data_IF_891456689309
#
_entry.id   IF_891456689309
#
_cell.length_a   1.000
_cell.length_b   1.000
_cell.length_c   1.000
_cell.angle_alpha   90.00
_cell.angle_beta   90.00
_cell.angle_gamma   90.00
#
_symmetry.space_group_name_H-M   'P 1'
#
loop_
_entity.id
_entity.type
_entity.pdbx_description
1 polymer ?
#
# COMPACT_ATOMS: atom_id res chain seq x y z
N UNK A 1 -22.77 -1.87 -12.66
CA UNK A 1 -22.09 -2.76 -12.79
C UNK A 1 -22.19 -3.46 -11.32
N UNK A 2 -22.07 -5.40 -11.33
CA UNK A 2 -22.90 -6.05 -10.22
C UNK A 2 -21.83 -6.25 -9.03
N UNK A 3 -22.33 -5.73 -7.90
CA UNK A 3 -22.12 -5.72 -6.95
C UNK A 3 -21.26 -6.91 -6.13
N UNK A 4 -20.55 -6.99 -5.62
CA UNK A 4 -19.48 -8.27 -5.26
C UNK A 4 -20.66 -9.48 -4.78
N UNK A 5 -21.91 -8.79 -4.23
CA UNK A 5 -22.89 -10.13 -3.57
C UNK A 5 -23.47 -10.68 -4.31
N UNK A 6 -23.27 -10.84 -6.07
CA UNK A 6 -24.12 -11.22 -7.21
C UNK A 6 -23.15 -12.58 -8.13
N UNK A 7 -21.65 -12.32 -7.48
CA UNK A 7 -20.77 -13.27 -8.01
C UNK A 7 -20.24 -14.43 -7.52
N UNK A 8 -20.81 -15.86 -8.07
CA UNK A 8 -20.10 -16.86 -7.47
C UNK A 8 -18.66 -17.14 -7.40
N UNK A 9 -18.35 -16.25 -6.61
CA UNK A 9 -16.15 -17.19 -6.35
C UNK A 9 -15.70 -18.22 -6.34
N UNK A 10 -16.72 -19.01 -6.12
CA UNK A 10 -16.31 -20.48 -5.95
C UNK A 10 -16.15 -21.20 -7.46
N UNK A 11 -17.47 -20.85 -8.36
CA UNK A 11 -17.33 -21.28 -9.62
C UNK A 11 -16.43 -20.13 -10.27
N UNK A 12 -16.15 -18.77 -10.20
CA UNK A 12 -14.67 -18.32 -10.69
C UNK A 12 -13.09 -18.78 -10.24
N UNK A 13 -13.50 -19.24 -8.81
CA UNK A 13 -11.76 -19.99 -8.44
C UNK A 13 -11.79 -21.47 -9.37
N UNK A 14 -12.81 -22.26 -9.68
CA UNK A 14 -12.58 -23.26 -10.47
C UNK A 14 -12.65 -22.88 -11.97
N UNK A 15 -12.99 -22.05 -12.73
CA UNK A 15 -13.53 -21.69 -14.41
C UNK A 15 -13.00 -19.90 -13.86
N UNK A 16 -11.93 -19.87 -13.94
CA UNK A 16 -11.34 -18.25 -13.74
C UNK A 16 -11.57 -17.48 -14.95
N UNK A 17 -12.28 -18.32 -16.14
CA UNK A 17 -12.68 -17.46 -17.58
C UNK A 17 -14.03 -16.55 -17.23
N UNK A 18 -15.13 -17.30 -15.99
CA UNK A 18 -16.46 -16.84 -15.63
C UNK A 18 -16.19 -15.75 -15.19
N UNK A 19 -14.94 -15.25 -14.73
CA UNK A 19 -14.69 -14.25 -14.02
C UNK A 19 -14.63 -12.64 -14.50
N UNK A 20 -15.87 -11.85 -14.11
CA UNK A 20 -16.23 -10.78 -14.88
C UNK A 20 -15.21 -9.73 -15.79
N UNK A 21 -14.52 -9.48 -15.28
CA UNK A 21 -13.00 -9.31 -15.91
C UNK A 21 -11.83 -10.07 -16.77
N UNK A 22 -12.31 -11.41 -17.00
CA UNK A 22 -11.61 -11.88 -17.96
C UNK A 22 -10.80 -11.21 -19.41
N UNK A 23 -12.30 -11.29 -19.56
CA UNK A 23 -12.45 -10.75 -21.13
C UNK A 23 -11.31 -9.84 -21.51
N UNK A 24 -11.27 -8.48 -20.11
CA UNK A 24 -10.90 -7.08 -20.31
C UNK A 24 -9.29 -7.39 -20.00
N UNK A 25 -9.24 -8.33 -18.93
CA UNK A 25 -7.63 -8.94 -18.61
C UNK A 25 -7.46 -9.42 -20.26
N UNK A 26 -7.71 -10.36 -21.02
CA UNK A 26 -7.30 -11.17 -22.16
C UNK A 26 -6.89 -10.13 -23.10
N UNK A 27 -8.04 -8.67 -23.37
CA UNK A 27 -7.63 -8.08 -24.29
C UNK A 27 -6.45 -7.09 -24.00
N UNK A 28 -6.56 -6.99 -23.09
CA UNK A 28 -5.27 -6.17 -22.37
C UNK A 28 -4.00 -6.50 -22.63
N UNK A 29 -3.96 -8.00 -22.46
CA UNK A 29 -2.72 -8.86 -22.12
C UNK A 29 -2.35 -8.88 -24.15
N UNK A 30 -3.51 -8.96 -25.01
CA UNK A 30 -3.38 -9.08 -26.58
C UNK A 30 -2.85 -7.99 -26.85
N UNK A 31 -3.21 -6.56 -26.42
CA UNK A 31 -3.15 -5.62 -27.23
C UNK A 31 -1.65 -5.62 -26.83
N UNK A 32 -1.11 -6.09 -25.75
CA UNK A 32 0.47 -5.92 -25.40
C UNK A 32 1.38 -7.16 -25.74
N UNK A 33 0.24 -7.69 -26.94
CA UNK A 33 0.93 -8.83 -27.50
C UNK A 33 1.84 -9.74 -26.77
N UNK A 34 1.19 -10.23 -25.48
CA UNK A 34 1.77 -11.38 -24.79
C UNK A 34 0.80 -12.72 -24.79
N UNK A 35 1.94 -13.81 -25.26
CA UNK A 35 1.47 -14.51 -25.61
C UNK A 35 0.08 -15.70 -25.03
N UNK A 36 -1.11 -16.28 -25.97
CA UNK A 36 -2.28 -17.02 -25.48
C UNK A 36 -1.97 -17.87 -23.96
N UNK A 37 -0.75 -18.72 -23.90
CA UNK A 37 -0.68 -19.67 -23.32
C UNK A 37 -0.44 -18.54 -21.91
N UNK A 38 0.54 -17.95 -21.85
CA UNK A 38 1.08 -17.07 -20.22
C UNK A 38 -0.76 -16.41 -20.02
N UNK A 39 -1.13 -15.51 -20.56
CA UNK A 39 -2.67 -15.19 -20.15
C UNK A 39 -3.42 -15.97 -19.76
N UNK A 40 -3.77 -17.14 -20.19
CA UNK A 40 -4.35 -18.53 -19.57
C UNK A 40 -3.78 -18.70 -18.06
N UNK A 41 -2.73 -19.09 -18.67
CA UNK A 41 -1.85 -19.24 -17.09
C UNK A 41 -1.78 -18.52 -15.62
N UNK A 42 -1.38 -17.36 -16.57
CA UNK A 42 -1.13 -16.05 -15.20
C UNK A 42 -2.58 -15.76 -14.79
N UNK A 43 -3.56 -15.69 -15.63
CA UNK A 43 -4.96 -15.29 -15.00
C UNK A 43 -5.53 -16.28 -14.27
N UNK A 44 -5.14 -17.85 -14.58
CA UNK A 44 -5.77 -18.93 -13.70
C UNK A 44 -4.63 -18.91 -12.16
N UNK A 45 -3.46 -18.26 -12.02
CA UNK A 45 -2.41 -18.22 -10.97
C UNK A 45 -3.15 -17.15 -9.80
N UNK A 46 -3.48 -16.16 -10.99
CA UNK A 46 -4.03 -14.64 -10.23
C UNK A 46 -4.77 -14.80 -9.05
N UNK A 47 -6.61 -15.19 -10.10
CA UNK A 47 -7.75 -15.73 -9.09
C UNK A 47 -7.47 -16.58 -8.48
N UNK A 48 -7.00 -18.09 -8.65
CA UNK A 48 -6.74 -19.11 -7.67
C UNK A 48 -5.79 -19.05 -6.38
N UNK A 49 -4.69 -17.85 -6.60
CA UNK A 49 -3.68 -17.08 -5.31
C UNK A 49 -4.75 -16.10 -4.49
N UNK A 50 -5.04 -15.65 -5.25
CA UNK A 50 -6.15 -14.56 -4.55
C UNK A 50 -6.97 -15.60 -3.51
N UNK A 51 -7.75 -15.99 -3.84
CA UNK A 51 -8.72 -17.21 -3.02
C UNK A 51 -7.34 -17.38 -1.92
N UNK A 52 -6.42 -18.44 -2.39
CA UNK A 52 -5.77 -19.22 -1.40
C UNK A 52 -5.07 -18.51 -0.64
N UNK A 53 -4.64 -16.80 -0.67
CA UNK A 53 -4.23 -15.43 0.05
C UNK A 53 -5.47 -15.86 0.99
N UNK A 54 -6.59 -15.08 0.64
CA UNK A 54 -7.75 -14.75 1.44
C UNK A 54 -7.87 -16.11 2.67
N UNK A 55 -8.25 -17.14 2.23
CA UNK A 55 -7.68 -18.77 3.28
C UNK A 55 -7.02 -17.96 4.08
N UNK A 56 -5.66 -18.01 3.92
CA UNK A 56 -4.59 -18.33 4.58
C UNK A 56 -4.80 -17.04 5.51
N UNK A 57 -5.16 -15.66 5.04
CA UNK A 57 -5.38 -14.52 6.08
C UNK A 57 -6.63 -15.10 7.18
N UNK A 58 -7.92 -15.60 6.58
CA UNK A 58 -8.99 -16.12 7.39
C UNK A 58 -8.67 -16.93 8.40
N UNK A 59 -7.27 -17.98 8.14
CA UNK A 59 -6.75 -19.02 9.30
C UNK A 59 -5.55 -18.43 10.01
N UNK A 60 -4.96 -17.03 9.49
CA UNK A 60 -4.22 -16.21 10.31
C UNK A 60 -2.96 -16.65 10.36
N UNK A 61 -2.32 -17.26 9.34
CA UNK A 61 -1.49 -18.09 8.38
C UNK A 61 -1.07 -16.76 7.42
N UNK A 62 -0.80 -15.46 7.92
CA UNK A 62 -0.31 -14.52 6.52
C UNK A 62 0.34 -14.99 6.53
N UNK A 63 2.19 -15.42 6.85
CA UNK A 63 3.48 -15.25 6.89
C UNK A 63 3.48 -16.85 5.55
N UNK A 64 2.39 -17.70 5.56
CA UNK A 64 2.87 -18.61 3.97
C UNK A 64 3.22 -18.16 3.16
N UNK A 65 3.63 -19.42 2.35
CA UNK A 65 3.71 -18.87 0.78
C UNK A 65 2.55 -19.79 0.22
N UNK A 66 2.29 -18.60 -0.76
CA UNK A 66 0.61 -19.54 -1.74
C UNK A 66 1.14 -19.85 -2.87
N UNK A 67 1.61 -21.56 -2.96
CA UNK A 67 2.03 -21.79 -4.40
C UNK A 67 1.65 -21.52 -5.69
N UNK A 68 0.73 -20.70 -5.69
CA UNK A 68 -0.51 -20.42 -6.90
C UNK A 68 0.44 -19.07 -6.96
N UNK A 69 0.85 -17.87 -6.58
CA UNK A 69 1.76 -17.06 -6.33
C UNK A 69 3.46 -17.53 -6.49
N UNK A 70 3.80 -18.20 -6.08
CA UNK A 70 5.31 -18.85 -6.52
C UNK A 70 5.10 -19.55 -8.08
N UNK A 71 4.13 -19.88 -8.69
CA UNK A 71 4.38 -20.46 -10.03
C UNK A 71 4.44 -19.38 -10.69
N UNK A 72 3.26 -18.07 -10.20
CA UNK A 72 3.42 -17.08 -10.91
C UNK A 72 4.48 -16.44 -10.93
N UNK A 73 5.07 -16.07 -10.21
CA UNK A 73 6.45 -16.06 -9.81
C UNK A 73 7.59 -15.93 -11.00
N UNK A 74 7.74 -17.59 -10.60
CA UNK A 74 7.95 -18.22 -12.16
C UNK A 74 7.90 -18.13 -13.46
N UNK A 75 6.88 -17.89 -13.77
CA UNK A 75 5.82 -17.37 -15.08
C UNK A 75 6.32 -15.98 -15.32
N UNK A 76 6.60 -14.91 -14.26
CA UNK A 76 7.23 -13.65 -14.71
C UNK A 76 8.91 -13.79 -14.73
N UNK A 77 9.25 -14.59 -14.25
CA UNK A 77 10.77 -15.00 -13.62
C UNK A 77 11.25 -14.84 -15.13
N UNK A 78 11.21 -16.08 -15.76
CA UNK A 78 11.41 -16.25 -17.32
C UNK A 78 11.80 -14.48 -18.07
N UNK A 79 10.36 -14.03 -18.32
CA UNK A 79 10.21 -12.49 -19.37
C UNK A 79 10.28 -11.58 -18.18
N UNK A 80 11.19 -10.97 -16.96
CA UNK A 80 10.35 -9.97 -15.99
C UNK A 80 11.44 -8.94 -16.59
N UNK A 81 12.69 -8.96 -17.68
CA UNK A 81 12.91 -7.87 -18.17
C UNK A 81 12.03 -7.09 -18.98
N UNK A 82 10.77 -7.94 -19.97
CA UNK A 82 10.28 -7.25 -21.30
C UNK A 82 8.55 -7.25 -20.63
N UNK A 83 8.49 -7.96 -19.28
CA UNK A 83 7.15 -7.34 -19.10
C UNK A 83 7.28 -6.69 -17.79
N UNK A 84 7.98 -5.86 -17.04
CA UNK A 84 8.44 -5.67 -16.22
C UNK A 84 9.43 -4.33 -15.44
N UNK A 85 10.15 -4.45 -16.82
CA UNK A 85 10.15 -3.01 -17.04
C UNK A 85 10.08 -1.99 -18.25
N UNK A 86 10.30 -0.60 -17.71
CA UNK A 86 9.77 0.55 -18.54
C UNK A 86 10.14 0.12 -19.81
N UNK A 87 9.95 0.36 -21.00
CA UNK A 87 9.88 0.25 -23.01
C UNK A 87 10.54 1.63 -23.13
N UNK A 88 10.29 2.75 -21.97
CA UNK A 88 11.11 3.87 -22.59
C UNK A 88 12.25 3.74 -22.54
N UNK A 89 13.69 4.10 -22.98
CA UNK A 89 14.64 3.98 -22.20
C UNK A 89 15.14 5.54 -21.70
N UNK A 90 15.87 5.78 -20.69
CA UNK A 90 16.56 7.25 -20.26
C UNK A 90 15.60 7.28 -18.96
N UNK A 91 14.33 7.15 -18.98
CA UNK A 91 13.32 7.82 -17.78
C UNK A 91 13.97 7.14 -16.49
N UNK A 92 14.00 7.79 -15.41
CA UNK A 92 14.62 7.12 -14.45
C UNK A 92 13.53 6.47 -13.64
N UNK A 93 13.96 5.23 -12.83
CA UNK A 93 12.80 4.27 -12.37
C UNK A 93 12.70 4.73 -11.00
N UNK A 94 11.48 4.55 -10.45
CA UNK A 94 11.39 4.91 -9.01
C UNK A 94 9.83 3.52 -8.60
N UNK A 95 10.19 3.52 -7.16
CA UNK A 95 9.77 2.90 -5.73
C UNK A 95 8.82 3.87 -5.42
N UNK A 96 7.74 3.34 -4.64
CA UNK A 96 7.15 4.59 -4.16
C UNK A 96 6.33 3.76 -2.68
N UNK A 97 5.94 4.32 -1.45
CA UNK A 97 5.21 3.99 -0.43
C UNK A 97 4.30 5.24 0.33
N UNK A 98 2.97 4.97 0.77
CA UNK A 98 2.33 5.60 1.13
C UNK A 98 1.46 5.89 0.14
N UNK A 99 0.37 5.18 -0.17
CA UNK A 99 -0.53 5.16 -1.33
C UNK A 99 -0.63 5.19 -2.52
N UNK A 100 -1.60 5.14 -3.17
CA UNK A 100 -1.67 5.22 -4.68
C UNK A 100 -1.29 6.46 -5.67
N UNK A 101 -2.10 7.55 -4.67
CA UNK A 101 -1.77 9.06 -5.15
C UNK A 101 -0.55 9.37 -5.15
N UNK A 102 0.57 8.61 -4.49
CA UNK A 102 2.25 9.12 -4.42
C UNK A 102 2.65 8.07 -6.11
N UNK A 103 1.91 6.90 -6.22
CA UNK A 103 2.59 6.91 -7.67
C UNK A 103 2.24 7.89 -8.94
N UNK A 104 0.68 7.68 -8.91
CA UNK A 104 0.33 9.12 -9.73
C UNK A 104 0.85 10.65 -9.73
N UNK A 105 1.39 10.98 -8.26
CA UNK A 105 2.46 12.50 -8.39
C UNK A 105 3.71 11.74 -9.30
N UNK A 106 4.34 10.92 -8.81
CA UNK A 106 5.93 10.53 -9.36
C UNK A 106 5.68 10.12 -10.74
N UNK A 107 4.54 9.68 -11.42
CA UNK A 107 4.32 9.13 -12.79
C UNK A 107 4.56 10.84 -13.86
N UNK A 108 3.46 11.53 -13.02
CA UNK A 108 3.23 12.45 -13.52
C UNK A 108 4.88 13.28 -13.39
N UNK A 109 5.57 13.23 -13.09
CA UNK A 109 6.85 13.78 -12.46
C UNK A 109 7.75 13.53 -13.50
N UNK A 110 7.48 12.27 -14.44
CA UNK A 110 8.23 11.78 -15.38
C UNK A 110 9.26 10.32 -14.98
N UNK A 111 8.87 9.92 -13.94
CA UNK A 111 9.52 8.63 -12.98
C UNK A 111 8.60 7.25 -13.70
N UNK A 112 9.58 6.59 -14.47
CA UNK A 112 8.46 5.14 -14.58
C UNK A 112 8.36 4.31 -12.98
N UNK A 113 7.44 4.04 -12.45
CA UNK A 113 6.93 2.86 -11.26
C UNK A 113 6.59 1.38 -12.08
N UNK A 114 6.57 0.83 -11.21
CA UNK A 114 5.78 -0.52 -11.42
C UNK A 114 4.63 -0.32 -12.28
N UNK A 115 3.61 0.28 -11.90
CA UNK A 115 2.68 0.80 -12.93
C UNK A 115 2.52 1.16 -14.10
N UNK A 116 4.01 1.08 -14.67
CA UNK A 116 4.04 2.09 -16.01
C UNK A 116 5.07 0.94 -16.73
N UNK A 117 5.18 -0.31 -16.50
CA UNK A 117 5.31 -1.34 -16.77
C UNK A 117 4.24 -1.49 -18.16
N UNK A 118 4.63 -2.65 -18.93
CA UNK A 118 3.39 -3.50 -19.59
C UNK A 118 3.03 -4.70 -19.08
N UNK A 119 3.25 -5.04 -17.79
CA UNK A 119 2.37 -6.13 -17.15
C UNK A 119 1.97 -5.40 -15.83
N UNK A 120 2.70 -5.22 -15.63
CA UNK A 120 2.21 -3.53 -14.00
C UNK A 120 1.21 -2.66 -14.25
N UNK A 121 0.89 -2.04 -15.54
CA UNK A 121 0.27 -1.30 -16.02
C UNK A 121 -1.51 -2.13 -16.41
N UNK A 122 -1.57 -3.40 -17.02
CA UNK A 122 -2.19 -3.93 -17.72
C UNK A 122 -2.85 -4.67 -16.04
N UNK A 123 -2.39 -4.75 -14.61
CA UNK A 123 -3.00 -4.77 -13.69
C UNK A 123 -3.39 -3.60 -13.03
N UNK A 124 -2.57 -2.42 -12.66
CA UNK A 124 -3.06 -1.47 -12.54
C UNK A 124 -4.46 -1.10 -12.46
N UNK A 125 -4.88 -1.22 -14.21
CA UNK A 125 -6.08 -0.52 -14.32
C UNK A 125 -7.07 -1.61 -14.68
N UNK A 126 -7.08 -3.02 -13.94
CA UNK A 126 -7.93 -4.24 -13.00
C UNK A 126 -7.81 -3.91 -11.73
N UNK A 127 -7.13 -3.56 -11.23
CA UNK A 127 -6.88 -2.99 -9.57
C UNK A 127 -7.41 -2.03 -8.91
N UNK A 128 -7.35 -1.01 -9.76
CA UNK A 128 -7.62 0.15 -9.46
C UNK A 128 -8.76 0.85 -10.24
N UNK A 129 -10.03 1.81 -9.86
CA UNK A 129 -9.69 2.42 -8.60
C UNK A 129 -10.66 1.65 -7.56
N UNK A 130 -11.08 0.17 -7.93
CA UNK A 130 -12.47 -0.69 -7.12
C UNK A 130 -11.80 -1.51 -7.11
N UNK A 131 -10.07 -2.89 -7.09
CA UNK A 131 -10.26 -3.70 -6.89
C UNK A 131 -10.95 -4.63 -8.08
N UNK A 132 -10.96 -4.27 -9.19
CA UNK A 132 -11.84 -5.51 -10.00
C UNK A 132 -11.55 -7.13 -9.92
N UNK A 133 -10.11 -7.48 -9.30
CA UNK A 133 -9.70 -8.74 -10.05
C UNK A 133 -10.23 -9.47 -8.34
N UNK A 134 -9.87 -8.98 -7.41
CA UNK A 134 -10.51 -9.58 -6.11
C UNK A 134 -12.11 -9.21 -5.61
N UNK A 135 -13.14 -9.95 -5.75
CA UNK A 135 -14.42 -9.70 -5.68
C UNK A 135 -14.92 -10.12 -4.47
N UNK A 136 -13.96 -10.61 -3.49
CA UNK A 136 -14.31 -11.43 -2.05
C UNK A 136 -14.85 -10.50 -0.82
N UNK A 137 -13.78 -9.39 -1.45
CA UNK A 137 -13.71 -8.10 -0.19
C UNK A 137 -13.51 -6.58 -0.77
N UNK A 138 -14.12 -5.84 -0.19
CA UNK A 138 -13.67 -4.31 -0.72
C UNK A 138 -12.44 -4.00 -0.19
N UNK A 139 -11.32 -4.61 0.39
CA UNK A 139 -10.32 -4.46 1.01
C UNK A 139 -9.15 -4.99 -0.04
N UNK A 140 -8.01 -4.44 0.06
CA UNK A 140 -6.20 -4.56 -0.01
C UNK A 140 -6.08 -5.69 0.10
N UNK A 141 -6.80 -7.00 1.29
CA UNK A 141 -6.22 -7.78 1.49
C UNK A 141 -5.31 -8.96 0.77
N UNK A 142 -5.85 -9.53 0.00
CA UNK A 142 -5.27 -10.41 -0.02
C UNK A 142 -4.41 -10.01 -1.98
N UNK A 143 -4.55 -9.20 -2.36
CA UNK A 143 -4.04 -8.14 -3.55
C UNK A 143 -2.50 -7.83 -3.18
N UNK A 144 -2.60 -7.18 -1.75
CA UNK A 144 -1.09 -7.43 -1.47
C UNK A 144 -0.17 -8.35 -1.60
N UNK A 145 -0.20 -9.27 -1.66
CA UNK A 145 0.45 -10.35 -1.93
C UNK A 145 0.96 -10.97 -3.75
N UNK A 146 -0.18 -10.24 -4.29
CA UNK A 146 -0.14 -10.31 -5.60
C UNK A 146 0.84 -9.03 -6.35
N UNK A 147 0.94 -8.02 -5.59
CA UNK A 147 1.47 -6.99 -6.41
C UNK A 147 2.92 -7.20 -5.43
N UNK A 148 3.33 -7.96 -4.51
CA UNK A 148 4.43 -8.56 -4.22
C UNK A 148 5.01 -9.10 -4.62
N UNK A 149 4.33 -9.74 -5.47
CA UNK A 149 4.74 -10.72 -6.47
C UNK A 149 5.78 -10.17 -7.42
N UNK A 150 4.95 -9.28 -7.73
CA UNK A 150 5.35 -8.35 -9.30
C UNK A 150 6.06 -7.66 -8.43
N UNK A 151 6.47 -6.65 -7.64
CA UNK A 151 7.55 -5.86 -6.89
C UNK A 151 8.53 -6.17 -7.05
N UNK A 152 8.72 -7.44 -6.20
CA UNK A 152 9.94 -8.25 -6.25
C UNK A 152 10.77 -8.30 -7.43
N UNK A 153 10.21 -8.98 -9.15
CA UNK A 153 10.62 -8.97 -9.93
C UNK A 153 11.15 -7.87 -11.12
N UNK A 154 10.23 -7.02 -10.30
CA UNK A 154 10.42 -5.52 -11.01
C UNK A 154 11.46 -5.38 -10.49
N UNK A 155 12.18 -5.15 -9.02
CA UNK A 155 12.89 -4.66 -8.56
C UNK A 155 14.39 -5.56 -8.80
N UNK A 156 14.26 -7.04 -9.27
CA UNK A 156 15.70 -7.13 -9.57
C UNK A 156 15.84 -7.25 -11.13
N UNK A 157 14.61 -6.82 -11.58
CA UNK A 157 15.09 -6.83 -13.38
C UNK A 157 15.85 -5.37 -13.18
N UNK A 158 15.54 -4.15 -12.54
CA UNK A 158 15.79 -3.12 -12.79
C UNK A 158 16.86 -3.14 -11.82
N UNK A 159 17.64 -3.59 -10.93
CA UNK A 159 19.05 -3.93 -10.22
C UNK A 159 19.87 -4.65 -11.39
N UNK A 160 19.45 -5.40 -11.95
CA UNK A 160 20.09 -5.64 -12.94
C UNK A 160 20.44 -5.35 -14.28
N UNK A 161 20.08 -4.05 -14.26
CA UNK A 161 20.55 -3.02 -15.32
C UNK A 161 20.37 -1.40 -14.66
N UNK A 162 20.22 -1.17 -13.67
CA UNK A 162 20.65 0.50 -13.33
C UNK A 162 21.28 0.20 -12.15
N UNK A 163 21.59 1.19 -11.66
CA UNK A 163 22.92 1.49 -10.23
C UNK A 163 22.38 2.08 -9.22
N UNK A 164 21.39 2.88 -9.72
CA UNK A 164 20.60 3.41 -8.82
C UNK A 164 18.83 3.36 -8.85
N UNK A 165 17.50 3.69 -7.93
CA UNK A 165 16.79 3.84 -8.38
C UNK A 165 15.96 5.00 -7.32
N UNK A 166 14.89 6.15 -7.37
CA UNK A 166 14.39 6.83 -6.50
C UNK A 166 12.86 5.93 -5.94
N UNK A 167 13.03 6.31 -4.57
CA UNK A 167 12.15 6.20 -3.45
C UNK A 167 11.59 6.82 -2.96
N UNK A 168 9.78 7.07 -3.30
CA UNK A 168 8.68 8.42 -2.96
C UNK A 168 8.63 7.86 -1.66
N UNK A 169 8.57 8.61 -0.58
CA UNK A 169 7.88 7.98 0.56
C UNK A 169 6.91 9.13 1.12
N UNK A 170 5.89 8.88 1.55
CA UNK A 170 5.06 9.76 2.28
C UNK A 170 4.97 8.89 3.81
N UNK A 171 4.85 8.04 3.69
CA UNK A 171 4.86 7.11 5.14
C UNK A 171 5.69 6.03 5.53
N UNK A 172 6.37 5.77 6.58
CA UNK A 172 6.92 4.68 7.12
C UNK A 172 6.82 3.52 7.52
N UNK A 173 6.01 3.04 6.59
CA UNK A 173 4.92 1.52 6.47
C UNK A 173 6.04 0.55 6.68
N UNK A 174 6.41 -0.58 7.53
CA UNK A 174 7.42 -1.50 7.92
C UNK A 174 6.71 -2.51 7.16
N UNK A 175 5.57 -2.32 6.77
CA UNK A 175 4.84 -3.52 6.42
C UNK A 175 4.31 -3.37 4.96
N UNK A 176 4.83 -2.46 4.32
CA UNK A 176 4.76 -2.17 2.85
C UNK A 176 5.42 -2.64 2.52
N UNK A 177 4.82 -3.12 0.77
CA UNK A 177 5.56 -3.70 -0.44
C UNK A 177 7.09 -3.14 -0.37
N UNK A 178 7.15 -2.27 -0.28
CA UNK A 178 8.83 -1.16 0.05
C UNK A 178 9.27 -2.32 0.95
N UNK A 179 9.33 -1.96 1.53
CA UNK A 179 10.03 -2.88 2.68
C UNK A 179 9.84 -4.30 2.76
N UNK A 180 9.12 -4.89 3.05
CA UNK A 180 8.79 -6.03 3.32
C UNK A 180 9.93 -7.11 1.84
N UNK A 181 9.34 -6.23 0.74
CA UNK A 181 10.43 -7.32 -0.76
C UNK A 181 10.64 -5.87 -0.99
N UNK A 182 10.62 -4.48 -1.76
CA UNK A 182 11.22 -3.79 -2.52
C UNK A 182 13.01 -3.50 -2.34
N UNK A 183 12.95 -3.16 -1.12
CA UNK A 183 14.13 -2.60 -0.58
C UNK A 183 14.98 -4.04 -0.30
N UNK A 184 14.47 -5.18 0.34
CA UNK A 184 15.23 -6.45 0.57
C UNK A 184 15.52 -7.18 -0.41
N UNK A 185 14.83 -7.34 -1.84
CA UNK A 185 15.75 -7.70 -2.67
C UNK A 185 16.39 -6.76 -3.72
N UNK A 186 15.82 -5.36 -3.71
CA UNK A 186 17.02 -4.31 -4.20
C UNK A 186 18.44 -5.00 -3.46
N UNK A 187 18.35 -5.23 -2.44
CA UNK A 187 19.59 -4.75 -1.59
C UNK A 187 20.68 -6.43 -1.64
N UNK A 188 19.86 -7.22 -1.95
CA UNK A 188 19.94 -9.26 -2.24
C UNK A 188 20.75 -8.83 -3.12
N UNK A 189 19.71 -8.17 -4.44
CA UNK A 189 20.07 -8.48 -5.92
C UNK A 189 21.52 -7.16 -6.30
N UNK A 190 21.79 -5.78 -5.50
CA UNK A 190 23.26 -5.50 -6.00
C UNK A 190 24.05 -5.74 -4.47
N UNK A 191 24.11 -7.04 -3.85
CA UNK A 191 25.13 -7.76 -3.00
C UNK A 191 25.09 -7.04 -1.61
N UNK A 192 24.15 -5.67 -1.13
CA UNK A 192 24.76 -4.93 -0.22
C UNK A 192 24.35 -5.60 0.89
N UNK A 193 24.72 -5.26 2.13
CA UNK A 193 24.62 -5.08 3.26
C UNK A 193 23.52 -4.27 4.40
N UNK A 194 22.72 -4.69 5.37
CA UNK A 194 21.53 -3.16 5.60
C UNK A 194 22.70 -2.04 6.11
N UNK A 195 23.39 -1.91 6.33
CA UNK A 195 24.08 -1.39 6.87
C UNK A 195 25.34 -0.25 5.56
N UNK A 196 24.98 -1.14 4.66
CA UNK A 196 25.85 -0.13 3.46
C UNK A 196 24.98 0.50 2.52
N UNK A 197 25.60 1.62 1.81
CA UNK A 197 24.62 2.44 0.71
C UNK A 197 23.84 1.57 0.06
N UNK A 198 22.78 1.54 -0.25
CA UNK A 198 21.75 0.46 -1.27
C UNK A 198 21.70 1.12 -2.41
N UNK A 199 22.37 2.78 -2.35
CA UNK A 199 22.76 3.28 -3.57
C UNK A 199 21.19 3.54 -4.39
N UNK A 200 19.99 3.77 -3.64
CA UNK A 200 18.73 4.43 -3.71
C UNK A 200 19.12 5.94 -3.64
N UNK A 201 17.44 6.68 -3.99
CA UNK A 201 17.65 8.07 -3.15
C UNK A 201 16.47 8.09 -3.25
N UNK A 202 16.00 9.06 -1.67
CA UNK A 202 15.06 8.73 -1.59
C UNK A 202 14.28 10.20 -1.33
N UNK A 203 13.28 9.95 -2.23
CA UNK A 203 12.19 11.24 -1.13
C UNK A 203 11.13 11.34 -0.83
N UNK A 204 11.48 11.74 0.52
CA UNK A 204 10.49 12.28 1.72
C UNK A 204 9.58 13.15 0.84
N UNK A 205 8.05 12.76 1.29
CA UNK A 205 7.28 14.07 0.46
C UNK A 205 5.84 13.80 1.54
N UNK A 206 6.10 15.85 2.29
CA UNK A 206 5.14 15.66 2.83
C UNK A 206 4.21 17.03 2.63
N UNK A 207 2.81 17.19 3.87
CA UNK A 207 2.18 18.17 3.50
C UNK A 207 0.86 17.29 3.40
N UNK A 208 -0.17 18.35 4.10
CA UNK A 208 -1.57 17.37 4.53
C UNK A 208 -2.66 17.05 3.03
N UNK A 209 -2.10 17.76 1.79
CA UNK A 209 -2.63 17.46 0.64
C UNK A 209 -2.49 17.97 -0.34
N UNK A 210 -0.98 18.52 -0.59
CA UNK A 210 -0.16 18.86 -1.93
C UNK A 210 1.20 18.05 -2.48
N UNK A 211 1.73 17.41 -1.45
CA UNK A 211 3.56 17.00 -1.60
C UNK A 211 4.14 18.46 -1.73
N UNK A 212 3.57 19.12 -0.70
CA UNK A 212 4.21 20.57 -0.65
C UNK A 212 5.35 20.66 -0.08
N UNK A 213 5.58 19.82 0.50
CA UNK A 213 7.43 19.75 0.80
C UNK A 213 8.08 18.16 0.43
N UNK A 214 9.35 18.22 -0.84
CA UNK A 214 10.08 17.22 -1.11
C UNK A 214 11.30 17.46 -0.39
N UNK A 215 11.62 16.22 0.42
CA UNK A 215 13.19 16.59 1.12
C UNK A 215 14.04 15.02 0.60
N UNK A 216 15.03 15.17 -0.05
CA UNK A 216 15.54 14.01 -0.72
C UNK A 216 17.35 13.97 0.15
N UNK A 217 17.09 12.42 0.51
CA UNK A 217 18.30 11.86 1.12
C UNK A 217 18.83 10.56 0.22
N UNK A 218 20.15 10.12 0.54
CA UNK A 218 21.08 9.26 -0.03
C UNK A 218 21.14 7.89 0.98
N UNK A 219 20.49 7.92 1.60
CA UNK A 219 20.51 7.00 3.28
C UNK A 219 19.18 6.54 3.53
N UNK A 220 18.55 5.33 3.62
CA UNK A 220 17.16 4.98 4.16
C UNK A 220 16.89 5.37 5.51
N UNK A 221 18.27 5.48 6.37
CA UNK A 221 17.99 5.68 7.71
C UNK A 221 17.30 6.62 8.22
N UNK A 222 18.46 7.68 6.92
CA UNK A 222 18.00 9.47 7.47
C UNK A 222 16.77 10.24 7.41
N UNK A 223 16.37 9.82 6.11
CA UNK A 223 14.94 9.33 5.57
C UNK A 223 13.71 8.85 6.45
N UNK A 224 13.79 7.99 6.92
CA UNK A 224 13.45 7.46 8.16
C UNK A 224 13.24 8.14 9.17
N UNK A 225 14.40 8.74 10.04
CA UNK A 225 14.42 9.51 11.19
C UNK A 225 13.77 11.06 11.05
N UNK A 226 13.97 11.18 9.36
CA UNK A 226 13.30 12.41 9.04
C UNK A 226 11.93 12.68 9.45
N UNK A 227 11.23 11.19 8.59
CA UNK A 227 9.54 11.24 8.59
C UNK A 227 8.98 10.93 9.91
N UNK A 228 10.03 10.34 10.64
CA UNK A 228 9.27 9.60 11.84
C UNK A 228 9.40 10.63 12.91
N UNK A 229 10.23 11.79 12.99
CA UNK A 229 10.68 13.12 13.66
C UNK A 229 9.41 13.97 12.54
N UNK A 230 8.81 14.11 11.06
CA UNK A 230 7.91 15.22 11.16
C UNK A 230 6.64 14.57 11.31
N UNK A 231 6.11 13.48 11.24
CA UNK A 231 5.33 12.59 11.98
C UNK A 231 4.91 12.69 13.56
N UNK A 232 5.59 12.90 14.39
CA UNK A 232 5.87 12.87 15.46
C UNK A 232 5.36 14.20 15.95
N UNK A 233 5.82 15.82 15.13
CA UNK A 233 5.84 17.07 15.13
C UNK A 233 4.11 17.29 14.65
N UNK A 234 3.95 16.58 13.92
CA UNK A 234 2.54 16.68 13.27
C UNK A 234 1.43 15.84 14.62
N UNK A 235 1.82 14.93 15.05
CA UNK A 235 1.14 14.48 16.00
C UNK A 235 1.03 15.56 17.26
N UNK A 236 1.83 15.78 17.92
CA UNK A 236 2.00 17.23 18.78
C UNK A 236 1.40 18.10 18.76
N UNK A 237 1.37 18.45 17.59
CA UNK A 237 0.45 20.25 17.04
C UNK A 237 -1.13 19.86 16.96
N UNK A 238 -1.33 18.66 16.57
CA UNK A 238 -2.44 17.71 16.61
C UNK A 238 -3.20 17.99 17.90
N UNK A 239 -2.43 17.31 19.29
CA UNK A 239 -3.12 17.27 20.80
C UNK A 239 -2.68 18.31 20.41
N UNK A 240 -2.29 19.20 20.42
CA UNK A 240 -2.49 20.20 21.04
C UNK A 240 -3.16 21.27 20.68
N UNK A 241 -3.66 21.07 19.14
CA UNK A 241 -5.02 22.01 18.94
C UNK A 241 -5.83 21.64 19.36
N UNK A 242 -6.20 19.92 19.31
CA UNK A 242 -7.44 19.37 20.45
C UNK A 242 -7.33 19.73 21.53
N UNK A 243 -6.62 19.99 22.30
CA UNK A 243 -6.05 20.21 23.70
C UNK A 243 -6.40 21.81 23.77
N UNK A 244 -6.20 22.89 23.04
CA UNK A 244 -6.45 24.26 22.73
C UNK A 244 -7.45 24.56 22.31
N UNK A 245 -8.12 24.11 21.45
CA UNK A 245 -8.84 24.96 20.49
C UNK A 245 -10.59 23.97 19.93
N UNK A 246 -10.22 22.63 20.40
CA UNK A 246 -10.98 21.82 20.34
C UNK A 246 -11.57 21.23 19.62
N UNK A 247 -10.91 21.22 18.50
CA UNK A 247 -11.04 21.30 17.24
C UNK A 247 -10.16 19.62 16.79
N UNK A 248 -11.30 18.88 16.03
CA UNK A 248 -11.22 17.70 15.65
C UNK A 248 -10.42 17.36 14.01
N UNK A 249 -9.13 17.70 13.85
CA UNK A 249 -8.99 17.15 12.29
C UNK A 249 -8.83 16.41 11.87
N UNK A 250 -8.65 15.20 12.97
CA UNK A 250 -8.59 13.86 12.59
C UNK A 250 -9.75 13.38 11.25
N UNK A 251 -10.99 13.88 11.07
CA UNK A 251 -11.68 13.59 10.23
C UNK A 251 -11.72 14.50 9.05
N UNK A 252 -10.67 15.40 8.18
CA UNK A 252 -10.64 16.77 7.47
C UNK A 252 -9.76 16.18 6.32
N UNK A 253 -8.88 15.35 6.42
CA UNK A 253 -7.36 14.89 5.69
C UNK A 253 -7.32 13.22 5.70
N UNK A 254 -8.11 13.05 4.39
CA UNK A 254 -7.69 11.37 3.81
C UNK A 254 -6.18 10.96 4.20
N UNK A 255 -5.22 12.02 3.94
CA UNK A 255 -3.86 12.01 4.20
C UNK A 255 -3.35 11.93 5.68
N UNK A 256 -3.95 12.26 6.58
CA UNK A 256 -3.87 11.97 7.79
C UNK A 256 -4.55 10.90 8.37
N UNK A 257 -5.86 10.25 7.97
CA UNK A 257 -5.98 8.77 8.25
C UNK A 257 -5.05 7.83 7.74
N UNK A 258 -4.26 8.17 6.55
CA UNK A 258 -3.88 7.27 6.05
C UNK A 258 -2.29 6.89 6.73
N UNK A 259 -1.66 8.28 6.78
CA UNK A 259 -0.29 8.43 8.04
C UNK A 259 -0.83 8.00 9.42
N UNK A 260 -1.66 8.16 9.73
CA UNK A 260 -1.90 7.69 11.14
C UNK A 260 -2.39 5.91 11.17
N UNK A 261 -3.12 5.50 10.54
CA UNK A 261 -3.41 4.02 10.34
C UNK A 261 -1.64 3.95 9.85
N UNK A 262 -0.69 4.10 8.90
CA UNK A 262 0.51 3.75 8.97
C UNK A 262 1.01 4.01 10.44
N UNK A 263 1.21 4.86 10.87
CA UNK A 263 1.63 5.07 12.62
C UNK A 263 1.14 4.18 13.15
N UNK A 264 -0.49 4.00 13.66
CA UNK A 264 -0.88 2.88 14.25
C UNK A 264 -0.09 1.42 14.16
N UNK A 265 -0.21 1.25 12.83
CA UNK A 265 0.36 -0.20 12.34
C UNK A 265 1.91 -0.46 12.79
N UNK A 266 2.65 0.71 12.88
CA UNK A 266 4.06 0.81 13.20
C UNK A 266 4.02 0.69 14.89
N UNK A 267 3.14 0.86 14.84
CA UNK A 267 2.70 0.21 17.32
C UNK A 267 1.94 -0.76 16.86
N UNK A 268 1.20 -1.12 16.64
CA UNK A 268 0.35 -2.90 16.51
C UNK A 268 1.14 -3.97 16.67
N UNK A 269 1.81 -3.65 15.35
CA UNK A 269 2.23 -5.33 15.19
C UNK A 269 3.76 -5.67 15.58
N UNK A 270 4.00 -6.01 16.36
CA UNK A 270 4.98 -6.65 17.40
C UNK A 270 6.05 -7.76 16.38
N UNK A 271 6.47 -7.34 15.08
CA UNK A 271 8.06 -8.78 15.53
C UNK A 271 8.94 -8.34 16.64
N UNK A 272 9.34 -9.26 16.97
CA UNK A 272 10.35 -9.00 18.26
C UNK A 272 11.66 -8.44 18.11
N UNK A 273 11.98 -8.20 16.85
CA UNK A 273 12.85 -7.23 16.72
C UNK A 273 12.82 -5.80 16.27
N UNK A 274 11.65 -5.52 15.83
CA UNK A 274 11.04 -4.15 15.93
C UNK A 274 10.85 -3.75 17.04
N UNK A 275 9.86 -4.28 17.84
CA UNK A 275 9.97 -4.66 19.45
C UNK A 275 11.41 -4.81 20.89
N UNK A 276 12.30 -5.33 20.18
CA UNK A 276 13.52 -4.72 21.28
C UNK A 276 14.07 -3.18 20.66
N UNK A 277 14.50 -2.91 19.35
CA UNK A 277 14.41 -1.34 19.33
C UNK A 277 13.87 -0.05 19.41
N UNK A 278 12.06 -0.37 19.86
CA UNK A 278 11.49 -0.13 20.64
C UNK A 278 11.67 0.41 21.77
N UNK A 279 11.74 -1.19 21.93
CA UNK A 279 12.57 -1.36 23.98
C UNK A 279 13.34 -0.61 24.23
N UNK A 280 14.45 0.32 23.27
CA UNK A 280 15.67 0.24 23.85
C UNK A 280 15.78 2.18 23.17
N UNK A 281 14.58 2.53 22.83
CA UNK A 281 14.20 3.61 22.41
C UNK A 281 14.22 4.67 22.99
N UNK A 282 14.64 6.16 23.39
CA UNK A 282 15.06 6.96 24.61
C UNK A 282 13.25 7.64 24.90
N UNK A 283 12.64 7.43 23.82
CA UNK A 283 11.23 7.77 23.87
C UNK A 283 10.16 7.13 24.35
N UNK A 284 10.60 5.89 24.72
CA UNK A 284 9.50 4.57 25.06
C UNK A 284 8.74 5.46 26.81
N UNK A 285 9.63 5.78 27.40
CA UNK A 285 9.05 5.94 28.48
C UNK A 285 7.49 7.37 28.53
N UNK A 286 8.12 8.27 27.60
CA UNK A 286 6.64 9.17 26.88
C UNK A 286 5.81 8.60 26.46
N UNK A 287 6.18 7.24 25.42
CA UNK A 287 4.91 6.96 24.58
C UNK A 287 3.62 5.77 25.73
N UNK A 288 4.44 5.04 26.55
CA UNK A 288 3.64 4.63 27.64
C UNK A 288 3.05 5.01 28.43
N UNK A 289 3.89 6.04 28.97
CA UNK A 289 2.86 7.17 30.36
C UNK A 289 1.70 8.07 28.97
N UNK A 290 1.53 8.02 28.15
CA UNK A 290 0.74 8.30 27.57
C UNK A 290 -0.50 7.55 27.07
N UNK A 291 0.26 6.00 26.78
CA UNK A 291 -1.14 4.74 26.83
C UNK A 291 -2.04 4.81 27.85
N UNK A 292 -1.04 4.61 29.23
CA UNK A 292 -1.64 4.68 30.95
C UNK A 292 -2.88 6.19 30.81
N UNK A 293 -2.21 7.81 30.06
CA UNK A 293 -3.21 8.37 30.22
C UNK A 293 -4.56 8.44 29.45
N UNK A 294 -3.98 7.78 28.29
CA UNK A 294 -5.22 7.26 27.11
C UNK A 294 -6.50 6.58 27.06
N UNK A 295 -5.76 5.39 28.43
CA UNK A 295 -6.76 4.64 29.08
C UNK A 295 -7.63 5.01 30.26
N UNK A 296 -6.34 5.50 31.25
CA UNK A 296 -7.60 6.43 32.06
C UNK A 296 -8.53 7.63 31.75
N UNK A 297 -8.36 7.81 30.69
CA UNK A 297 -9.02 8.75 30.21
C UNK A 297 -10.36 8.45 29.20
N UNK A 298 -10.57 7.10 28.72
CA UNK A 298 -11.31 6.61 27.83
C UNK A 298 -11.53 5.57 28.49
N UNK A 299 -12.18 4.52 29.32
CA UNK A 299 -12.06 3.59 29.73
C UNK A 299 -12.94 2.39 29.25
N UNK A 300 -13.72 3.02 28.24
CA UNK A 300 -14.76 2.01 27.93
C UNK A 300 -13.91 1.24 26.15
N UNK A 301 -13.66 0.17 26.69
CA UNK A 301 -13.79 -0.71 25.51
C UNK A 301 -15.03 -0.78 24.90
N UNK A 302 -15.19 -0.53 23.89
CA UNK A 302 -15.68 -0.98 22.48
C UNK A 302 -16.45 0.28 22.20
N UNK A 303 -15.82 0.54 20.92
CA UNK A 303 -16.41 1.49 19.92
C UNK A 303 -17.20 0.49 18.55
N UNK A 304 -18.40 0.67 18.82
CA UNK A 304 -19.02 0.77 17.98
C UNK A 304 -19.76 1.23 16.80
N UNK A 305 -19.02 1.05 15.74
CA UNK A 305 -19.10 1.64 14.44
C UNK A 305 -20.99 2.41 13.84
N UNK A 306 -21.79 1.37 14.15
CA UNK A 306 -23.11 1.56 14.06
C UNK A 306 -23.68 2.69 14.36
N UNK A 307 -23.56 2.81 15.55
CA UNK A 307 -24.32 3.80 16.07
C UNK A 307 -23.81 5.52 15.78
N UNK A 308 -22.37 5.49 14.79
CA UNK A 308 -21.99 6.91 14.23
C UNK A 308 -23.23 6.98 13.33
N UNK A 309 -23.20 6.44 12.45
CA UNK A 309 -24.17 6.57 11.04
C UNK A 309 -25.55 7.17 11.21
N UNK A 310 -26.56 6.80 12.24
CA UNK A 310 -27.83 7.36 12.82
C UNK A 310 -27.44 9.48 13.33
N UNK A 311 -26.54 9.01 13.86
CA UNK A 311 -26.03 10.65 14.23
C UNK A 311 -25.95 11.69 13.55
N UNK A 312 -25.10 11.03 12.42
CA UNK A 312 -24.81 11.74 11.32
C UNK A 312 -25.98 12.10 10.35
N UNK A 313 -27.13 10.97 9.95
CA UNK A 313 -27.99 11.29 9.13
C UNK A 313 -28.87 12.40 9.88
N UNK A 314 -29.33 12.20 11.55
CA UNK A 314 -29.98 13.21 12.06
C UNK A 314 -29.65 14.36 12.13
N UNK A 315 -28.27 14.74 12.05
CA UNK A 315 -27.71 16.23 11.89
C UNK A 315 -27.57 16.71 10.33
N UNK A 316 -27.91 16.06 9.50
CA UNK A 316 -28.14 16.26 7.99
C UNK A 316 -29.20 17.10 7.85
N UNK A 317 -30.50 15.59 8.29
CA UNK A 317 -31.50 16.34 8.68
C UNK A 317 -31.87 17.89 9.17
N UNK A 318 -31.30 18.38 10.56
CA UNK A 318 -31.19 19.57 11.14
C UNK A 318 -30.90 20.74 10.10
N UNK A 319 -29.46 19.80 9.14
CA UNK A 319 -28.84 20.98 8.50
C UNK A 319 -29.65 21.16 7.20
N UNK A 320 -30.93 20.70 6.37
CA UNK A 320 -31.44 20.12 5.44
C UNK A 320 -32.84 21.80 5.70
N UNK A 321 -33.68 20.65 6.96
CA UNK A 321 -34.05 22.13 7.21
C UNK A 321 -34.13 23.83 7.72
N UNK A 322 -33.18 23.70 7.94
CA UNK A 322 -32.26 25.12 8.13
C UNK A 322 -32.58 26.08 6.84
N UNK A 323 -32.35 25.43 5.49
CA UNK A 323 -32.21 25.88 4.25
C UNK A 323 -33.46 26.69 3.67
N UNK A 324 -34.34 25.96 4.09
CA UNK A 324 -35.83 26.21 3.59
C UNK A 324 -36.28 27.23 4.25
N UNK A 325 -35.95 27.53 5.06
CA UNK A 325 -36.69 29.03 6.46
C UNK A 325 -35.97 30.35 5.87
N UNK A 326 -34.58 30.25 5.38
CA UNK A 326 -33.98 31.55 4.81
C UNK A 326 -33.49 31.96 3.73
N UNK A 327 -34.53 31.57 2.50
CA UNK A 327 -34.76 31.39 1.07
C UNK A 327 -36.08 32.08 1.00
#
# INVERSE_FOLDING_TARGET
MPTSADVDWAQIVRFPATHPHSAEYERLCREARLQPAFIQDSWALIIRGLQRRAEFMAASAWNLPVPEFLALDRLLSARARDLLMPTARGTPLALWSGGIQVSEYVRARGYDTLESTVYGGILDKLTNPRFKVWLGSDDWGPQGALWDTLSTRYVEAAAGCRDTMHVFLRTHDLESTFYGEELVNWRKAKRKQEHEPDGLTYHVLVGLDSFGLERVFHRERDAKLFLLGFLGQIQQRFERGMLEEGVNHRYRSEVWRDNARAFEDTRRKKTYAAYRHYMKHPLRELVEQFCEAEQERSPDRDFDPRKFSSVMDELLLKTRARRDRDG
#
